data_IF_225940537285
#
_entry.id   IF_225940537285
#
_cell.length_a   1.000
_cell.length_b   1.000
_cell.length_c   1.000
_cell.angle_alpha   90.00
_cell.angle_beta   90.00
_cell.angle_gamma   90.00
#
_symmetry.space_group_name_H-M   'P 1'
#
loop_
_entity.id
_entity.type
_entity.pdbx_description
1 polymer ?
#
# COMPACT_ATOMS: atom_id res chain seq x y z
N UNK A 1 10.23 0.61 7.96
CA UNK A 1 9.76 -0.75 7.13
C UNK A 1 8.13 -0.92 7.05
N UNK A 2 7.59 -1.06 7.62
CA UNK A 2 6.17 -1.38 7.84
C UNK A 2 5.29 -0.63 6.60
N UNK A 3 5.70 0.73 6.10
CA UNK A 3 4.73 1.28 5.15
C UNK A 3 4.62 0.75 3.88
N UNK A 4 5.42 -0.44 3.48
CA UNK A 4 5.41 -0.57 2.00
C UNK A 4 4.87 -2.60 2.34
N UNK A 5 4.67 -2.82 3.31
CA UNK A 5 4.76 -4.55 3.44
C UNK A 5 3.09 -4.45 3.73
N UNK A 6 2.69 -5.89 3.05
CA UNK A 6 0.87 -5.68 2.88
C UNK A 6 0.79 -6.05 4.31
N UNK A 7 -0.27 -5.42 4.86
CA UNK A 7 -1.08 -5.87 6.00
C UNK A 7 -1.23 -7.63 6.47
N UNK A 8 -2.02 -7.76 5.33
CA UNK A 8 -1.59 -9.36 5.79
C UNK A 8 -0.59 -10.19 5.71
N UNK A 9 0.42 -9.94 5.80
CA UNK A 9 1.98 -10.48 6.37
C UNK A 9 1.92 -10.73 7.46
N UNK A 10 1.49 -9.56 8.24
CA UNK A 10 1.61 -8.97 9.71
C UNK A 10 0.44 -9.91 10.33
N UNK A 11 -0.66 -10.24 10.14
CA UNK A 11 -1.44 -10.56 11.00
C UNK A 11 -1.77 -12.40 11.14
N UNK A 12 -1.19 -12.90 10.02
CA UNK A 12 -1.18 -14.30 9.78
C UNK A 12 0.06 -14.88 10.34
N UNK A 13 0.84 -15.03 11.57
CA UNK A 13 1.20 -15.88 11.36
C UNK A 13 1.99 -17.27 10.88
N UNK A 14 2.87 -17.34 9.48
CA UNK A 14 3.21 -18.20 8.99
C UNK A 14 3.18 -18.07 7.44
N UNK A 15 2.04 -16.99 6.96
CA UNK A 15 1.65 -16.54 5.77
C UNK A 15 3.09 -15.83 5.04
N UNK A 16 3.60 -16.64 4.12
CA UNK A 16 4.90 -16.14 2.94
C UNK A 16 4.35 -15.00 2.28
N UNK A 17 4.53 -13.80 2.08
CA UNK A 17 4.52 -12.80 0.98
C UNK A 17 4.33 -14.16 -0.07
N UNK A 18 3.55 -13.36 -1.23
CA UNK A 18 3.13 -13.70 -2.07
C UNK A 18 3.29 -12.81 -3.62
N UNK A 19 3.10 -13.10 -4.50
CA UNK A 19 2.68 -11.99 -5.65
C UNK A 19 2.25 -11.46 -5.00
N UNK A 20 0.75 -11.10 -4.66
CA UNK A 20 -0.13 -10.35 -4.24
C UNK A 20 0.14 -9.18 -3.14
N UNK A 21 1.30 -9.36 -2.21
CA UNK A 21 2.00 -9.27 -1.56
C UNK A 21 2.96 -8.05 -2.19
N UNK A 22 3.63 -8.67 -3.06
CA UNK A 22 4.85 -7.94 -3.85
C UNK A 22 4.04 -6.68 -5.08
N UNK A 23 2.81 -6.86 -5.38
CA UNK A 23 1.76 -5.67 -5.75
C UNK A 23 1.88 -4.49 -5.05
N UNK A 24 1.12 -4.94 -3.84
CA UNK A 24 0.46 -4.12 -3.04
C UNK A 24 1.65 -3.06 -2.69
N UNK A 25 3.12 -4.02 -2.40
CA UNK A 25 4.59 -3.18 -2.22
C UNK A 25 4.48 -1.79 -3.50
N UNK A 26 4.52 -2.41 -4.66
CA UNK A 26 4.42 -1.86 -5.71
C UNK A 26 3.55 -0.22 -5.58
N UNK A 27 2.01 -0.58 -5.30
CA UNK A 27 1.24 0.38 -5.53
C UNK A 27 1.65 1.45 -4.13
N UNK A 28 2.35 1.23 -2.78
CA UNK A 28 2.97 2.00 -2.27
C UNK A 28 3.99 3.26 -3.16
N UNK A 29 5.03 2.07 -3.59
CA UNK A 29 5.88 2.95 -4.06
C UNK A 29 5.52 3.84 -5.48
N UNK A 30 4.58 3.41 -6.70
CA UNK A 30 3.81 3.89 -7.48
C UNK A 30 3.16 5.38 -6.77
N UNK A 31 2.39 5.31 -5.93
CA UNK A 31 2.00 6.89 -4.94
C UNK A 31 3.22 7.28 -4.41
N UNK A 32 4.35 7.03 -3.99
CA UNK A 32 5.34 7.99 -3.46
C UNK A 32 6.44 8.48 -4.52
N UNK A 33 6.54 7.98 -5.57
CA UNK A 33 6.53 8.29 -7.01
C UNK A 33 6.44 9.92 -7.25
N UNK A 34 4.83 9.73 -7.36
CA UNK A 34 4.11 10.24 -7.52
C UNK A 34 4.02 11.74 -6.72
N UNK A 35 4.00 11.88 -5.35
CA UNK A 35 4.03 12.87 -4.11
C UNK A 35 5.30 12.95 -4.00
N UNK A 36 6.25 12.31 -4.00
CA UNK A 36 7.90 12.58 -3.65
C UNK A 36 8.12 12.88 -2.32
N UNK A 37 6.95 12.00 -1.69
CA UNK A 37 6.72 12.06 0.02
C UNK A 37 6.35 10.30 0.45
N UNK A 38 7.81 9.94 1.52
CA UNK A 38 7.66 8.83 2.22
C UNK A 38 6.24 8.23 2.76
N UNK A 39 5.64 7.34 2.30
CA UNK A 39 4.06 6.58 2.79
C UNK A 39 3.89 6.99 4.03
N UNK A 40 2.90 7.30 4.63
CA UNK A 40 2.30 7.11 6.24
C UNK A 40 3.23 7.88 6.96
N UNK A 41 3.73 9.37 6.14
CA UNK A 41 4.84 10.02 6.69
C UNK A 41 4.49 10.95 7.58
N UNK A 42 3.03 10.99 7.97
CA UNK A 42 2.35 11.98 9.36
C UNK A 42 2.22 10.34 10.54
N UNK A 43 2.43 9.42 10.34
CA UNK A 43 2.40 7.91 11.34
C UNK A 43 3.32 8.35 12.21
N UNK A 44 3.25 8.14 13.49
CA UNK A 44 3.90 8.85 14.78
C UNK A 44 5.16 7.44 14.44
N UNK A 45 5.15 6.55 14.40
CA UNK A 45 5.75 5.33 14.60
C UNK A 45 5.62 3.89 13.72
N UNK A 46 6.19 3.04 13.31
CA UNK A 46 5.93 1.86 12.79
C UNK A 46 4.59 1.31 13.12
N UNK A 47 3.95 0.67 14.44
CA UNK A 47 3.22 0.45 14.75
C UNK A 47 1.53 0.99 14.72
N UNK A 48 1.84 2.70 14.26
CA UNK A 48 0.68 3.29 14.20
C UNK A 48 0.21 3.28 12.35
N UNK A 49 1.67 3.07 11.80
CA UNK A 49 1.43 2.43 10.02
C UNK A 49 0.75 1.14 9.96
N UNK A 50 0.86 0.28 11.05
CA UNK A 50 0.27 -0.85 11.04
C UNK A 50 -1.07 -1.03 11.16
N UNK A 51 -1.39 0.00 12.04
CA UNK A 51 -3.07 0.18 12.66
C UNK A 51 -3.81 0.67 11.09
N UNK A 52 -3.47 2.10 10.90
CA UNK A 52 -3.39 2.79 10.08
C UNK A 52 -4.01 1.56 8.59
N UNK A 53 -2.77 0.70 8.30
CA UNK A 53 -2.95 -0.01 7.03
C UNK A 53 -4.15 -1.01 7.01
N UNK A 54 -4.26 -1.75 8.53
CA UNK A 54 -5.27 -2.47 8.64
C UNK A 54 -6.64 -2.15 9.13
N UNK A 55 -6.87 -0.76 9.11
CA UNK A 55 -8.19 0.02 9.08
C UNK A 55 -8.45 0.53 7.64
N UNK A 56 -8.25 0.04 6.74
CA UNK A 56 -7.70 0.53 5.29
C UNK A 56 -7.37 1.50 4.85
N UNK A 57 -6.65 2.64 5.54
CA UNK A 57 -5.98 3.90 5.49
C UNK A 57 -5.29 3.64 4.51
N UNK A 58 -5.60 4.71 3.22
CA UNK A 58 -5.29 4.58 2.36
C UNK A 58 -4.39 5.93 1.86
N UNK A 59 -3.50 6.39 1.32
CA UNK A 59 -2.75 7.86 0.85
C UNK A 59 -3.67 8.55 -0.02
N UNK A 60 -4.04 9.75 -0.11
CA UNK A 60 -4.64 10.39 -1.03
C UNK A 60 -4.12 10.59 -2.02
N UNK A 61 -4.84 10.79 -3.65
CA UNK A 61 -4.18 10.86 -4.57
C UNK A 61 -4.12 12.61 -4.61
N UNK A 62 -2.09 12.43 -5.41
CA UNK A 62 -1.93 13.90 -5.12
C UNK A 62 -2.11 14.72 -6.88
N UNK A 63 -2.48 15.78 -6.46
CA UNK A 63 -3.28 16.59 -7.66
C UNK A 63 -2.37 16.37 -8.72
N UNK A 64 -2.46 16.43 -10.07
CA UNK A 64 -1.89 16.44 -11.36
C UNK A 64 -1.39 14.96 -11.39
N UNK A 65 -1.29 14.16 -10.76
CA UNK A 65 -1.28 12.60 -10.77
C UNK A 65 -2.16 12.18 -12.13
N UNK A 66 -1.72 11.25 -13.37
CA UNK A 66 -3.10 10.63 -13.99
C UNK A 66 -3.98 10.26 -13.45
N UNK A 67 -5.42 10.18 -14.10
CA UNK A 67 -6.30 9.50 -13.72
C UNK A 67 -5.72 7.91 -13.59
N UNK A 68 -5.68 7.35 -14.76
CA UNK A 68 -5.20 6.29 -14.60
C UNK A 68 -4.24 5.05 -14.33
N UNK A 69 -3.05 6.36 -13.98
CA UNK A 69 -2.06 6.26 -13.04
C UNK A 69 -2.40 5.75 -11.53
N UNK A 70 -3.37 6.83 -11.28
CA UNK A 70 -4.19 6.73 -9.81
C UNK A 70 -4.70 5.94 -9.22
N UNK A 71 -5.59 5.29 -10.63
CA UNK A 71 -6.49 4.07 -10.78
C UNK A 71 -5.39 2.41 -9.95
N UNK A 72 -4.47 2.85 -10.94
CA UNK A 72 -3.15 1.36 -11.06
C UNK A 72 -3.23 1.50 -9.76
N UNK A 73 -1.91 2.46 -8.79
CA UNK A 73 -1.86 2.24 -7.41
C UNK A 73 -2.69 1.79 -6.79
N UNK A 74 -3.83 2.46 -6.73
CA UNK A 74 -4.83 2.42 -5.95
C UNK A 74 -5.45 1.08 -6.01
N UNK A 75 -5.29 -0.06 -7.46
CA UNK A 75 -6.00 -1.23 -7.27
C UNK A 75 -4.89 -1.93 -6.84
N UNK A 76 -3.44 -1.47 -6.97
CA UNK A 76 -2.43 -2.36 -6.64
C UNK A 76 -2.90 -2.50 -5.00
N UNK A 77 -3.21 -1.48 -4.09
CA UNK A 77 -3.22 -1.59 -2.79
C UNK A 77 -4.18 -1.79 -2.15
N UNK A 78 -4.88 -2.38 -2.94
CA UNK A 78 -6.42 -3.02 -2.20
C UNK A 78 -6.22 -3.94 -1.27
N UNK A 79 -7.21 -3.75 -0.17
CA UNK A 79 -7.60 -4.54 1.09
C UNK A 79 -7.52 -5.88 0.79
N UNK A 80 -8.54 -6.26 -0.40
CA UNK A 80 -8.69 -7.62 -0.62
C UNK A 80 -7.77 -8.14 -1.46
N UNK A 81 -6.66 -8.63 -1.32
CA UNK A 81 -5.40 -9.11 -2.20
C UNK A 81 -5.68 -9.70 -3.70
N UNK A 82 -7.12 -10.51 -3.82
CA UNK A 82 -7.29 -11.12 -5.06
C UNK A 82 -8.21 -9.88 -5.93
N UNK A 83 -8.65 -8.94 -5.52
CA UNK A 83 -8.42 -7.60 -6.42
C UNK A 83 -7.24 -7.13 -6.16
N UNK A 84 -6.30 -7.49 -6.27
CA UNK A 84 -5.00 -6.68 -7.08
C UNK A 84 -5.09 -7.13 -8.80
N UNK A 85 -4.37 -6.55 -8.93
CA UNK A 85 -4.00 -6.85 -10.73
C UNK A 85 -3.07 -8.07 -10.47
N UNK A 86 -2.72 -8.74 -11.26
CA UNK A 86 -1.66 -10.02 -11.72
C UNK A 86 -0.57 -9.26 -12.27
N UNK A 87 0.59 -9.63 -12.43
CA UNK A 87 1.46 -9.43 -13.15
C UNK A 87 1.18 -10.52 -14.31
#
# INVERSE_FOLDING_TARGET
>A
MPAYLDPHCYCQPGRNPDEKSDIYSLGVIFWELTSGIPPFSRAPNGFAILIQAFAGYREQAIPGTPTDYAKLYRKCWNAVPEDRPNT
#
